data_IF_776001275902
#
_entry.id   IF_776001275902
#
_cell.length_a   1.000
_cell.length_b   1.000
_cell.length_c   1.000
_cell.angle_alpha   90.00
_cell.angle_beta   90.00
_cell.angle_gamma   90.00
#
_symmetry.space_group_name_H-M   'P 1'
#
loop_
_entity.id
_entity.type
_entity.pdbx_description
1 polymer ?
#
# COMPACT_ATOMS: atom_id res chain seq x y z
N UNK A 1 -22.17 -7.51 -22.63
CA UNK A 1 -21.42 -7.27 -22.21
C UNK A 1 -21.44 -6.52 -20.77
N UNK A 2 -22.76 -6.19 -20.81
CA UNK A 2 -23.04 -4.97 -19.50
C UNK A 2 -22.94 -6.02 -18.09
N UNK A 3 -22.52 -7.41 -17.99
CA UNK A 3 -23.00 -8.39 -17.16
C UNK A 3 -21.56 -8.35 -16.37
N UNK A 4 -20.25 -8.04 -17.52
CA UNK A 4 -18.90 -8.36 -16.81
C UNK A 4 -18.24 -6.99 -16.09
N UNK A 5 -18.57 -5.59 -16.44
CA UNK A 5 -18.69 -4.15 -15.64
C UNK A 5 -18.94 -4.08 -14.38
N UNK A 6 -20.26 -5.23 -14.64
CA UNK A 6 -20.93 -5.09 -12.58
C UNK A 6 -20.79 -6.08 -12.37
N UNK A 7 -19.22 -6.77 -12.23
CA UNK A 7 -18.46 -7.56 -11.32
C UNK A 7 -17.38 -6.32 -10.44
N UNK A 8 -17.03 -5.44 -11.12
CA UNK A 8 -15.90 -4.50 -10.84
C UNK A 8 -16.43 -4.04 -9.09
N UNK A 9 -15.32 -3.51 -8.64
CA UNK A 9 -16.10 -3.26 -7.00
C UNK A 9 -15.03 -2.18 -7.02
N UNK A 10 -15.18 -0.87 -6.70
CA UNK A 10 -14.76 0.31 -6.92
C UNK A 10 -14.06 0.66 -5.61
N UNK A 11 -14.63 -0.26 -4.37
CA UNK A 11 -13.74 -0.01 -3.09
C UNK A 11 -12.86 -0.58 -2.91
N UNK A 12 -13.02 -2.23 -3.40
CA UNK A 12 -11.85 -2.91 -3.55
C UNK A 12 -10.55 -2.45 -4.76
N UNK A 13 -11.17 -1.50 -5.54
CA UNK A 13 -10.19 -1.47 -6.77
C UNK A 13 -9.16 0.18 -5.63
N UNK A 14 -10.45 1.20 -5.04
CA UNK A 14 -9.43 2.31 -4.69
C UNK A 14 -8.20 1.30 -3.15
N UNK A 15 -9.00 0.29 -2.44
CA UNK A 15 -8.36 -0.22 -1.30
C UNK A 15 -6.81 -0.85 -1.69
N UNK A 16 -7.15 -1.38 -3.05
CA UNK A 16 -5.95 -2.45 -3.20
C UNK A 16 -5.05 -1.79 -4.12
N UNK A 17 -5.20 -0.16 -5.04
CA UNK A 17 -4.48 0.26 -5.41
C UNK A 17 -3.79 0.91 -4.36
N UNK A 18 -4.43 1.80 -2.81
CA UNK A 18 -3.49 2.01 -2.03
C UNK A 18 -2.69 1.45 -1.12
N UNK A 19 -3.15 0.16 -1.45
CA UNK A 19 -1.78 -0.98 -0.50
C UNK A 19 -0.98 -1.22 -2.27
N UNK A 20 -1.08 -1.47 -2.77
CA UNK A 20 0.01 -1.18 -3.53
C UNK A 20 1.31 -0.57 -3.43
N UNK A 21 0.56 0.82 -4.03
CA UNK A 21 1.11 2.06 -3.52
C UNK A 21 2.21 2.44 -1.75
N UNK A 22 1.50 1.57 -1.32
CA UNK A 22 2.48 1.64 0.38
C UNK A 22 3.31 0.75 0.01
N UNK A 23 3.46 -0.61 -0.40
CA UNK A 23 3.68 -1.38 -0.70
C UNK A 23 5.53 -1.05 -1.94
N UNK A 24 4.85 -0.49 -2.57
CA UNK A 24 6.17 0.46 -3.84
C UNK A 24 6.84 0.95 -2.90
N UNK A 25 6.68 1.55 -1.82
CA UNK A 25 7.51 2.88 -1.49
C UNK A 25 7.96 2.59 -0.21
N UNK A 26 7.58 1.65 0.87
CA UNK A 26 7.84 0.80 1.19
C UNK A 26 9.04 0.00 0.84
N UNK A 27 9.11 -0.54 -0.26
CA UNK A 27 10.36 -1.36 -0.74
C UNK A 27 11.19 -0.63 -1.16
N UNK A 28 10.84 0.75 -1.72
CA UNK A 28 11.96 1.84 -2.40
C UNK A 28 12.54 2.80 -1.41
N UNK A 29 11.91 2.82 -0.10
CA UNK A 29 12.35 3.29 1.17
C UNK A 29 13.21 2.59 1.49
N UNK A 30 12.52 0.96 2.13
CA UNK A 30 14.15 0.48 2.45
C UNK A 30 15.27 0.31 1.94
N UNK A 31 15.28 0.39 0.16
CA UNK A 31 16.35 0.06 -0.60
C UNK A 31 17.55 1.25 -0.74
N UNK A 32 17.29 1.97 0.19
CA UNK A 32 18.40 2.85 0.60
C UNK A 32 19.42 2.93 1.86
N UNK A 33 18.83 1.52 2.11
CA UNK A 33 19.90 0.61 2.94
C UNK A 33 21.06 0.01 2.50
N UNK A 34 20.29 -0.25 1.54
CA UNK A 34 21.46 -1.43 0.29
C UNK A 34 22.79 -0.76 0.21
N UNK A 35 22.99 0.95 -0.29
CA UNK A 35 24.30 0.98 -0.25
C UNK A 35 23.86 2.47 0.66
N UNK A 36 23.78 2.65 1.93
CA UNK A 36 23.35 3.85 2.36
C UNK A 36 24.20 4.59 2.94
N UNK A 37 26.15 4.55 2.68
CA UNK A 37 26.99 4.86 2.71
C UNK A 37 27.45 5.66 1.98
N UNK A 38 27.34 5.10 0.46
CA UNK A 38 26.98 6.06 -0.85
C UNK A 38 25.67 6.85 -1.18
N UNK A 39 24.68 6.29 -0.67
CA UNK A 39 23.60 6.80 -0.83
C UNK A 39 23.83 8.54 -0.19
N UNK A 40 23.95 8.42 1.47
CA UNK A 40 23.62 9.08 1.98
C UNK A 40 24.58 10.04 2.60
N UNK A 41 25.24 9.23 3.46
CA UNK A 41 26.40 9.72 4.30
C UNK A 41 27.78 10.27 3.20
N UNK A 42 27.77 10.25 1.99
CA UNK A 42 29.15 10.80 1.43
C UNK A 42 28.17 12.20 0.66
N UNK A 43 29.33 12.88 0.95
CA UNK A 43 28.95 14.15 0.47
C UNK A 43 28.68 14.05 -1.35
N UNK A 44 27.95 15.55 -1.28
CA UNK A 44 27.68 16.00 -3.41
C UNK A 44 28.53 15.69 -4.17
N UNK A 45 29.76 16.01 -3.78
CA UNK A 45 30.66 15.87 -4.46
C UNK A 45 31.47 14.97 -5.20
N UNK A 46 31.19 13.93 -4.09
CA UNK A 46 31.89 12.43 -4.15
C UNK A 46 30.69 11.58 -4.92
N UNK A 47 29.47 12.31 -4.86
CA UNK A 47 28.46 11.51 -6.09
C UNK A 47 28.05 11.78 -7.00
N UNK A 48 28.56 13.37 -7.34
CA UNK A 48 28.92 13.72 -9.02
C UNK A 48 30.09 13.60 -9.36
N UNK A 49 31.14 12.85 -8.47
CA UNK A 49 32.27 11.65 -9.55
C UNK A 49 32.35 10.92 -9.76
N UNK A 50 31.45 9.99 -9.12
CA UNK A 50 30.86 8.67 -9.75
C UNK A 50 29.31 8.59 -10.11
N UNK A 51 28.53 9.42 -10.93
CA UNK A 51 27.73 9.16 -11.93
C UNK A 51 27.38 7.82 -12.22
N UNK A 52 28.26 6.81 -12.95
CA UNK A 52 27.68 5.70 -13.02
C UNK A 52 26.89 4.90 -11.89
N UNK A 53 27.61 4.96 -11.06
CA UNK A 53 27.27 4.53 -9.59
C UNK A 53 26.50 4.64 -8.74
N UNK A 54 25.89 6.41 -8.84
CA UNK A 54 24.52 6.90 -8.76
C UNK A 54 23.06 6.50 -9.42
N UNK A 55 23.40 6.61 -10.59
CA UNK A 55 22.25 6.18 -11.10
C UNK A 55 22.37 4.36 -11.04
N UNK A 56 23.24 3.44 -10.90
CA UNK A 56 22.85 2.66 -10.71
C UNK A 56 22.30 1.88 -9.01
N UNK A 57 22.76 2.59 -8.18
CA UNK A 57 21.81 2.67 -7.38
C UNK A 57 20.34 3.34 -7.05
N UNK A 58 20.13 4.51 -7.85
CA UNK A 58 18.78 4.63 -7.86
C UNK A 58 17.97 3.71 -9.00
N UNK A 59 18.68 3.21 -9.95
CA UNK A 59 17.68 1.99 -10.19
C UNK A 59 17.45 1.06 -9.71
N UNK A 60 18.41 0.38 -8.85
CA UNK A 60 17.99 -1.00 -7.65
C UNK A 60 17.08 0.17 -6.97
N UNK A 61 17.15 0.77 -6.27
CA UNK A 61 16.05 1.68 -5.87
C UNK A 61 14.59 1.69 -6.46
N UNK A 62 14.57 2.26 -7.49
CA UNK A 62 13.04 2.19 -8.57
C UNK A 62 12.77 0.75 -9.12
N UNK A 63 14.22 -0.36 -9.04
CA UNK A 63 13.47 -2.09 -9.08
C UNK A 63 13.06 -2.63 -7.64
N UNK A 64 13.51 -2.18 -6.52
CA UNK A 64 12.91 -2.29 -5.41
C UNK A 64 11.52 -2.06 -5.24
N UNK A 65 11.25 -1.08 -5.83
CA UNK A 65 9.51 -0.72 -5.50
C UNK A 65 8.74 -1.59 -7.09
N UNK A 66 9.34 -2.42 -7.45
CA UNK A 66 8.99 -2.84 -8.72
C UNK A 66 8.30 -4.09 -8.00
N UNK A 67 9.50 -4.75 -7.37
CA UNK A 67 9.77 -5.81 -5.98
C UNK A 67 8.02 -5.72 -5.49
N UNK A 68 7.91 -4.38 -4.88
CA UNK A 68 7.08 -3.97 -3.69
C UNK A 68 5.33 -4.12 -4.54
N UNK A 69 5.73 -3.97 -5.46
CA UNK A 69 4.28 -3.67 -6.61
C UNK A 69 3.70 -5.54 -6.62
N UNK A 70 4.84 -5.99 -7.14
CA UNK A 70 4.53 -7.77 -7.51
C UNK A 70 4.64 -8.50 -6.20
N UNK A 71 5.04 -8.11 -4.87
CA UNK A 71 4.50 -8.21 -3.49
C UNK A 71 3.34 -8.05 -3.52
N UNK A 72 2.97 -6.93 -3.05
CA UNK A 72 1.32 -6.58 -3.09
C UNK A 72 0.61 -6.93 -4.04
N UNK A 73 1.12 -6.83 -5.24
CA UNK A 73 -0.14 -7.95 -6.34
C UNK A 73 -0.43 -9.58 -5.77
N UNK A 74 0.79 -10.51 -5.53
CA UNK A 74 0.72 -11.67 -5.24
C UNK A 74 -0.43 -11.62 -4.09
N UNK A 75 -0.03 -10.81 -2.59
CA UNK A 75 -1.28 -10.60 -1.59
C UNK A 75 -2.95 -10.16 -1.90
N UNK A 76 -2.26 -9.36 -2.41
CA UNK A 76 -3.70 -8.65 -2.70
C UNK A 76 -4.51 -9.79 -4.30
N UNK A 77 -3.80 -10.40 -4.98
CA UNK A 77 -4.60 -11.57 -5.75
C UNK A 77 -4.88 -12.96 -5.31
N UNK A 78 -4.34 -13.39 -4.21
CA UNK A 78 -4.51 -14.18 -3.19
C UNK A 78 -5.79 -13.97 -2.40
N UNK A 79 -6.06 -12.85 -1.90
CA UNK A 79 -7.26 -12.00 -0.66
C UNK A 79 -7.92 -12.45 -1.42
N UNK A 80 -8.21 -11.78 -3.18
CA UNK A 80 -9.39 -11.72 -4.24
C UNK A 80 -9.85 -13.38 -4.46
N UNK A 81 -9.07 -13.93 -4.10
CA UNK A 81 -9.13 -15.60 -4.61
C UNK A 81 -10.01 -16.21 -3.23
N UNK A 82 -9.55 -16.17 -2.09
CA UNK A 82 -9.85 -16.37 -1.09
C UNK A 82 -11.31 -15.64 -0.72
N UNK A 83 -11.39 -14.51 -1.09
CA UNK A 83 -12.69 -14.02 -0.25
C UNK A 83 -13.77 -14.17 -1.57
N UNK A 84 -13.12 -14.80 -2.59
CA UNK A 84 -14.32 -14.69 -3.88
C UNK A 84 -14.49 -13.50 -4.70
N UNK A 85 -13.77 -12.40 -4.80
CA UNK A 85 -14.09 -11.48 -5.36
C UNK A 85 -13.23 -11.54 -6.87
N UNK A 86 -13.74 -10.61 -7.38
CA UNK A 86 -13.58 -10.92 -9.32
C UNK A 86 -11.89 -10.28 -8.92
N UNK A 87 -10.94 -11.53 -9.20
CA UNK A 87 -10.00 -11.55 -9.40
C UNK A 87 -9.32 -10.50 -10.14
N UNK A 88 -9.72 -10.19 -11.34
CA UNK A 88 -9.33 -9.46 -12.51
C UNK A 88 -9.60 -7.90 -11.62
N UNK A 89 -10.22 -7.17 -10.90
CA UNK A 89 -9.99 -5.83 -9.95
C UNK A 89 -8.07 -6.01 -9.61
N UNK A 90 -8.19 -7.08 -8.82
CA UNK A 90 -6.19 -7.04 -8.36
C UNK A 90 -5.62 -6.54 -9.59
N UNK A 91 -5.71 -7.47 -10.65
CA UNK A 91 -4.72 -7.55 -12.10
C UNK A 91 -4.83 -6.22 -12.71
N UNK A 92 -6.42 -5.64 -12.80
CA UNK A 92 -6.04 -4.21 -13.22
C UNK A 92 -5.77 -3.13 -12.06
N UNK A 93 -5.65 -3.25 -11.46
CA UNK A 93 -5.33 -2.47 -9.75
C UNK A 93 -3.40 -2.58 -10.61
N UNK A 94 -3.10 -3.49 -10.95
CA UNK A 94 -1.03 -3.29 -11.07
C UNK A 94 -1.29 -3.26 -12.06
N UNK A 95 -1.73 -3.26 -13.17
CA UNK A 95 -1.72 -2.81 -14.71
C UNK A 95 -1.80 -1.34 -14.37
N UNK A 96 -2.87 -0.96 -13.61
CA UNK A 96 -3.06 0.95 -13.56
C UNK A 96 -1.81 1.32 -12.81
N UNK A 97 -1.30 0.51 -11.52
CA UNK A 97 -0.05 0.67 -11.04
C UNK A 97 1.01 1.17 -11.49
N UNK A 98 1.46 0.12 -12.56
CA UNK A 98 2.30 0.03 -13.17
C UNK A 98 2.32 0.89 -14.45
N UNK A 99 1.77 1.40 -14.95
CA UNK A 99 1.36 2.34 -15.94
C UNK A 99 1.77 3.80 -15.45
N UNK A 100 0.53 4.01 -13.91
CA UNK A 100 1.09 4.82 -13.34
C UNK A 100 2.49 5.30 -12.82
N UNK A 101 3.33 4.29 -12.50
CA UNK A 101 4.77 4.31 -11.97
C UNK A 101 5.50 4.78 -13.15
N UNK A 102 5.22 3.92 -14.21
CA UNK A 102 6.31 4.35 -15.49
C UNK A 102 6.37 5.55 -15.72
N UNK A 103 4.76 6.63 -15.64
CA UNK A 103 5.08 8.02 -15.93
C UNK A 103 5.23 8.79 -14.79
N UNK A 104 5.51 8.24 -13.36
CA UNK A 104 5.73 9.33 -12.68
C UNK A 104 4.47 9.83 -12.21
N UNK A 105 3.32 9.14 -12.22
CA UNK A 105 1.67 9.87 -11.88
C UNK A 105 1.83 9.35 -10.57
N UNK A 106 1.93 8.55 -9.52
CA UNK A 106 1.84 8.22 -8.29
C UNK A 106 1.85 8.91 -7.31
N UNK A 107 2.12 10.44 -7.47
CA UNK A 107 2.08 11.54 -6.71
C UNK A 107 3.22 11.66 -5.59
N UNK A 108 4.38 10.47 -5.63
CA UNK A 108 5.60 10.41 -4.44
C UNK A 108 6.42 11.95 -4.68
N UNK A 109 6.48 12.54 -5.36
CA UNK A 109 7.26 13.91 -5.28
C UNK A 109 6.27 14.90 -4.14
N UNK A 110 5.55 14.82 -3.80
CA UNK A 110 4.32 15.47 -3.28
C UNK A 110 4.05 15.43 -1.95
N UNK A 111 4.01 13.26 -1.70
CA UNK A 111 3.47 12.89 -1.00
C UNK A 111 4.32 12.54 -0.03
N UNK A 112 5.89 12.35 -0.12
CA UNK A 112 6.86 11.80 0.82
C UNK A 112 7.09 12.50 1.93
N UNK A 113 6.83 13.78 1.84
CA UNK A 113 7.09 14.98 2.78
C UNK A 113 6.13 14.33 3.84
N UNK A 114 5.24 13.71 3.59
CA UNK A 114 3.92 13.61 4.95
C UNK A 114 4.62 11.94 5.29
N UNK A 115 4.22 11.09 4.18
CA UNK A 115 4.66 9.76 4.61
C UNK A 115 5.99 9.48 5.07
N UNK A 116 7.08 10.32 5.09
CA UNK A 116 8.33 10.19 5.52
C UNK A 116 8.61 10.96 7.04
N UNK A 117 7.30 12.25 7.35
CA UNK A 117 7.03 12.33 8.67
C UNK A 117 7.54 11.79 10.12
N UNK A 118 6.85 10.11 10.10
CA UNK A 118 7.33 9.62 11.33
C UNK A 118 8.79 9.37 11.17
N UNK A 119 9.44 9.03 10.42
CA UNK A 119 11.03 8.59 10.40
C UNK A 119 11.45 10.34 10.69
N UNK A 120 11.25 11.31 10.77
CA UNK A 120 11.77 12.69 11.05
C UNK A 120 12.43 12.50 13.00
N UNK A 121 11.53 11.83 13.61
CA UNK A 121 12.12 11.79 15.19
C UNK A 121 13.57 10.83 14.98
N UNK A 122 14.29 10.56 14.23
CA UNK A 122 15.13 9.68 13.93
C UNK A 122 15.92 10.39 13.04
N UNK A 123 15.57 11.82 12.78
CA UNK A 123 16.42 12.57 12.27
C UNK A 123 18.05 12.37 11.94
N UNK A 124 18.62 12.15 13.13
CA UNK A 124 20.33 12.20 13.82
C UNK A 124 20.69 10.75 13.19
N UNK A 125 20.25 9.30 13.08
CA UNK A 125 19.98 8.27 13.10
C UNK A 125 19.04 8.00 11.59
N UNK A 126 20.25 8.25 10.77
CA UNK A 126 19.30 8.24 9.12
C UNK A 126 19.13 6.75 8.70
N UNK A 127 19.86 5.84 9.31
CA UNK A 127 19.44 4.42 9.00
C UNK A 127 17.94 4.26 9.61
N UNK A 128 18.01 4.65 10.66
CA UNK A 128 16.29 4.30 11.57
C UNK A 128 15.24 5.22 11.04
N UNK A 129 15.82 6.19 10.44
CA UNK A 129 15.03 6.72 9.61
C UNK A 129 14.46 5.96 8.17
N UNK A 130 14.89 5.27 7.49
CA UNK A 130 14.56 4.69 6.46
C UNK A 130 13.95 3.30 6.94
N UNK A 131 14.73 2.55 7.99
CA UNK A 131 13.88 1.17 8.26
C UNK A 131 12.31 1.98 9.26
N UNK A 132 12.22 2.68 9.70
CA UNK A 132 10.72 3.00 10.59
C UNK A 132 9.94 3.96 9.09
N UNK A 133 10.47 4.74 8.66
CA UNK A 133 9.69 4.75 7.58
C UNK A 133 8.96 3.65 6.71
N UNK A 134 10.22 2.80 6.12
CA UNK A 134 9.55 1.97 5.16
C UNK A 134 8.57 0.80 6.27
N UNK A 135 8.97 0.47 7.29
CA UNK A 135 8.17 -0.68 7.97
C UNK A 135 6.50 -0.14 8.17
N UNK A 136 6.71 1.16 8.57
CA UNK A 136 5.41 1.59 8.55
C UNK A 136 4.35 1.73 7.32
N UNK A 137 4.81 1.93 6.12
CA UNK A 137 4.46 2.30 5.12
C UNK A 137 3.92 0.70 4.94
N UNK A 138 5.07 -0.72 4.77
CA UNK A 138 5.07 -1.82 4.70
C UNK A 138 3.89 -2.05 5.85
N UNK A 139 3.47 -2.06 6.66
CA UNK A 139 2.40 -2.12 8.17
C UNK A 139 0.98 -1.55 7.55
N UNK A 140 1.14 -0.27 6.92
CA UNK A 140 -0.67 0.57 6.43
C UNK A 140 -0.94 -0.42 5.15
N UNK A 141 -0.10 -0.86 4.34
CA UNK A 141 -0.22 -1.80 3.19
C UNK A 141 -0.84 -2.73 3.79
N UNK A 142 -0.21 -3.92 4.48
CA UNK A 142 -0.52 -4.98 5.11
C UNK A 142 -1.88 -4.78 5.54
N UNK A 143 -1.95 -3.58 6.94
CA UNK A 143 -3.40 -3.65 7.38
C UNK A 143 -4.23 -3.16 6.24
N UNK A 144 -4.45 -2.41 5.42
CA UNK A 144 -5.31 -2.52 4.47
C UNK A 144 -5.72 -3.71 3.69
N UNK A 145 -4.76 -4.82 3.34
CA UNK A 145 -5.02 -6.15 2.87
C UNK A 145 -5.79 -7.06 3.80
N UNK A 146 -5.31 -6.97 5.15
CA UNK A 146 -5.79 -8.57 5.95
C UNK A 146 -6.50 -7.61 6.63
N UNK A 147 -7.37 -6.52 7.14
CA UNK A 147 -8.02 -5.96 7.95
C UNK A 147 -9.42 -6.75 7.62
N UNK A 148 -9.83 -7.74 8.79
CA UNK A 148 -11.28 -8.11 8.35
C UNK A 148 -12.55 -6.50 8.46
N UNK A 149 -12.44 -5.29 8.85
CA UNK A 149 -13.20 -4.29 8.73
C UNK A 149 -12.95 -3.69 7.42
N UNK A 150 -11.84 -3.62 7.02
CA UNK A 150 -11.86 -3.04 5.62
C UNK A 150 -12.34 -4.37 4.30
N UNK A 151 -12.15 -5.66 4.70
CA UNK A 151 -12.76 -6.38 3.65
C UNK A 151 -13.88 -6.24 4.26
N UNK A 152 -15.04 -6.58 5.00
CA UNK A 152 -16.43 -6.28 5.23
C UNK A 152 -17.06 -4.92 4.81
N UNK A 153 -15.73 -4.11 4.90
CA UNK A 153 -16.33 -2.77 3.85
C UNK A 153 -16.49 -2.42 2.32
N UNK A 154 -15.41 -3.25 1.77
CA UNK A 154 -15.43 -3.80 0.31
C UNK A 154 -16.93 -4.81 0.07
N UNK A 155 -17.45 -5.51 1.29
CA UNK A 155 -18.46 -6.65 1.11
C UNK A 155 -19.17 -5.84 0.91
N UNK A 156 -19.24 -4.60 1.28
CA UNK A 156 -21.27 -3.78 1.76
C UNK A 156 -21.30 -4.29 3.29
N UNK A 157 -21.21 -5.19 3.76
CA UNK A 157 -21.42 -5.37 5.13
C UNK A 157 -21.32 -4.08 6.21
N UNK A 158 -22.79 -3.82 6.06
CA UNK A 158 -22.90 -2.88 7.16
C UNK A 158 -22.71 -3.73 8.52
N UNK A 159 -21.61 -3.69 9.56
CA UNK A 159 -21.48 -3.79 10.87
C UNK A 159 -22.62 -3.44 11.60
N UNK A 160 -23.87 -4.21 11.80
CA UNK A 160 -25.07 -3.76 12.44
C UNK A 160 -24.39 -4.51 13.89
N UNK A 161 -23.21 -3.35 14.39
CA UNK A 161 -23.03 -3.41 15.88
C UNK A 161 -23.74 -1.93 16.74
N UNK A 162 -24.88 -2.14 17.48
CA UNK A 162 -25.98 -0.93 17.81
C UNK A 162 -26.77 -1.52 18.37
N UNK A 163 -27.25 -2.35 19.40
CA UNK A 163 -27.89 -2.42 20.46
C UNK A 163 -29.73 -2.52 19.58
N UNK A 164 -29.81 -3.99 19.00
CA UNK A 164 -31.30 -5.06 19.13
C UNK A 164 -31.46 -4.99 21.12
N UNK A 165 -31.85 -3.93 21.13
CA UNK A 165 -32.67 -4.46 22.98
C UNK A 165 -34.24 -4.52 22.77
N UNK A 166 -33.95 -5.91 23.05
CA UNK A 166 -35.65 -6.31 23.26
C UNK A 166 -36.78 -5.28 22.37
N UNK A 167 -37.07 -5.61 21.50
CA UNK A 167 -38.53 -5.82 20.95
C UNK A 167 -39.64 -6.33 21.58
N UNK A 168 -40.17 -6.00 22.63
CA UNK A 168 -41.64 -6.41 22.56
C UNK A 168 -42.48 -8.00 22.94
N UNK A 169 -41.97 -8.40 23.82
CA UNK A 169 -42.91 -9.40 24.09
C UNK A 169 -44.21 -8.73 24.90
N UNK A 170 -44.90 -7.81 24.32
CA UNK A 170 -46.06 -7.84 25.29
C UNK A 170 -47.22 -8.78 24.61
N UNK A 171 -47.07 -10.11 25.59
CA UNK A 171 -48.27 -10.41 25.68
C UNK A 171 -49.82 -10.52 25.82
N UNK A 172 -50.04 -10.30 24.51
CA UNK A 172 -51.46 -10.32 24.51
C UNK A 172 -52.31 -11.29 25.48
N UNK A 173 -52.69 -10.71 26.81
CA UNK A 173 -54.02 -11.40 27.29
C UNK A 173 -55.11 -10.85 27.14
N UNK A 174 -55.68 -11.69 26.41
CA UNK A 174 -56.82 -11.89 25.79
C UNK A 174 -58.00 -13.23 26.65
N UNK A 175 -59.13 -12.86 27.26
CA UNK A 175 -60.15 -13.46 28.05
C UNK A 175 -59.41 -13.83 29.17
#
# INVERSE_FOLDING_TARGET
MASFFSKFNIKLLVIHFIALWFFIYAFQTLAYLYDFNFLIFLPVEARINDVPRVNFDMKLVAQAGLVGAIAGYIISWRISLKRNWFWLNSVLIFVLIYVLKLYDLLGWSKLQKVFLLPGQIFRLNTRTFYVTNGLIMLAIGCCLLFSERIKDFIDGKRNVTGKGKNIGKIKSAKR
#
